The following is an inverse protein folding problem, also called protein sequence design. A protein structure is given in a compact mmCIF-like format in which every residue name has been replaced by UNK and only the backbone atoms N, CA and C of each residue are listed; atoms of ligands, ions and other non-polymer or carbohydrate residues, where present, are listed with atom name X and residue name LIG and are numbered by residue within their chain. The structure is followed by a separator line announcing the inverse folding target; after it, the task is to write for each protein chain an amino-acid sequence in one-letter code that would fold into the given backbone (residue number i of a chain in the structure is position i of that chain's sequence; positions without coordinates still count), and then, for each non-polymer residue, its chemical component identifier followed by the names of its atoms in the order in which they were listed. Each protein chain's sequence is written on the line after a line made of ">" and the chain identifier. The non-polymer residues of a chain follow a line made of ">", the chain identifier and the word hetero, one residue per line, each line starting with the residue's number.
data_IF_840524034688
#
_entry.id   IF_840524034688
#
_cell.length_a   1.000
_cell.length_b   1.000
_cell.length_c   1.000
_cell.angle_alpha   90.00
_cell.angle_beta   90.00
_cell.angle_gamma   90.00
#
_symmetry.space_group_name_H-M   'P 1'
#
loop_
_entity.id
_entity.type
_entity.pdbx_description
1 polymer ?
#
# COMPACT_ATOMS: atom_id res chain seq x y z
N UNK A 1 0.17 29.99 9.72
CA UNK A 1 0.64 28.95 10.15
C UNK A 1 0.24 27.67 9.51
N UNK A 2 1.96 26.94 9.13
CA UNK A 2 1.57 26.28 8.52
C UNK A 2 0.97 24.72 8.70
N UNK A 3 0.42 24.02 7.64
CA UNK A 3 -0.11 23.13 7.54
C UNK A 3 0.67 21.56 7.81
N UNK A 4 1.49 21.66 9.01
CA UNK A 4 1.95 20.72 9.77
C UNK A 4 1.34 19.48 10.60
N UNK A 5 1.36 17.86 9.99
CA UNK A 5 0.52 16.79 10.43
C UNK A 5 0.53 17.12 11.89
N UNK A 6 -0.56 16.42 11.88
CA UNK A 6 -0.98 16.83 13.59
C UNK A 6 -0.94 15.27 13.78
N UNK A 7 -0.34 15.45 14.47
CA UNK A 7 0.11 13.66 15.38
C UNK A 7 1.34 13.89 16.84
N UNK A 8 0.81 12.52 17.63
CA UNK A 8 1.42 12.88 18.73
C UNK A 8 2.88 13.67 19.23
N UNK A 9 3.56 12.92 18.00
CA UNK A 9 5.36 13.29 17.74
C UNK A 9 5.50 14.76 17.24
N UNK A 10 4.70 15.34 16.87
CA UNK A 10 4.92 16.61 16.21
C UNK A 10 4.36 17.69 17.12
N UNK A 11 3.30 17.23 17.90
CA UNK A 11 2.70 18.09 19.18
C UNK A 11 3.82 18.07 20.28
N UNK A 12 4.19 16.42 20.61
CA UNK A 12 5.52 16.47 21.77
C UNK A 12 6.39 17.38 21.72
N UNK A 13 6.99 17.45 20.18
CA UNK A 13 7.98 18.61 20.05
C UNK A 13 7.53 19.92 19.97
N UNK A 14 6.68 20.02 19.72
CA UNK A 14 6.68 21.49 19.27
C UNK A 14 5.80 21.91 21.17
N UNK A 15 5.03 21.60 21.83
CA UNK A 15 4.55 21.78 23.01
C UNK A 15 5.85 21.71 23.86
N UNK A 16 6.74 20.82 23.76
CA UNK A 16 8.15 20.40 24.71
C UNK A 16 7.54 20.12 25.68
N UNK A 17 6.60 18.72 25.78
CA UNK A 17 6.50 18.13 26.03
C UNK A 17 6.20 16.68 26.09
N UNK A 18 6.84 15.50 27.09
CA UNK A 18 6.96 13.99 26.64
C UNK A 18 5.51 13.36 26.03
N UNK A 19 5.37 12.29 24.87
CA UNK A 19 4.26 11.26 24.71
C UNK A 19 4.12 11.02 25.82
N UNK A 20 4.25 10.38 26.70
CA UNK A 20 3.60 9.85 27.76
C UNK A 20 2.47 11.04 28.15
N UNK A 21 2.98 12.10 28.84
CA UNK A 21 2.41 12.89 29.24
C UNK A 21 0.62 13.10 28.65
N UNK A 22 1.16 13.77 27.02
CA UNK A 22 0.31 13.78 25.94
C UNK A 22 -0.88 12.32 26.18
N UNK A 23 -0.41 11.27 26.17
CA UNK A 23 -1.26 10.14 26.39
C UNK A 23 -1.84 10.18 28.06
N UNK A 24 -1.43 10.83 29.06
CA UNK A 24 -1.43 10.72 30.35
C UNK A 24 -2.99 11.86 30.44
N UNK A 25 -3.31 12.71 29.72
CA UNK A 25 -4.08 13.94 29.71
C UNK A 25 -5.22 13.50 28.62
N UNK A 26 -6.69 13.14 29.35
CA UNK A 26 -7.48 12.54 28.54
C UNK A 26 -8.04 13.38 27.31
N UNK A 27 -8.34 14.37 28.16
CA UNK A 27 -8.85 15.64 27.32
C UNK A 27 -7.84 16.03 25.90
N UNK A 28 -6.74 16.17 26.46
CA UNK A 28 -5.81 16.43 25.42
C UNK A 28 -5.87 15.53 24.07
N UNK A 29 -5.10 14.42 24.45
CA UNK A 29 -5.81 13.04 23.84
C UNK A 29 -6.88 13.06 22.65
N UNK A 30 -7.85 12.82 23.04
CA UNK A 30 -9.19 13.48 22.90
C UNK A 30 -8.70 14.27 21.28
N UNK A 31 -8.67 15.71 22.00
CA UNK A 31 -8.38 16.99 20.74
C UNK A 31 -7.88 16.70 19.76
N UNK A 32 -6.00 16.01 19.95
CA UNK A 32 -5.16 15.01 19.15
C UNK A 32 -5.96 14.31 18.30
N UNK A 33 -6.61 13.21 18.28
CA UNK A 33 -7.02 12.09 17.83
C UNK A 33 -8.23 12.85 16.75
N UNK A 34 -8.94 14.01 17.38
CA UNK A 34 -10.29 14.28 16.85
C UNK A 34 -9.97 15.05 15.56
N UNK A 35 -8.78 15.93 15.55
CA UNK A 35 -7.88 16.84 14.51
C UNK A 35 -7.08 16.36 14.02
N UNK A 36 -6.25 15.18 14.06
CA UNK A 36 -6.13 13.80 13.22
C UNK A 36 -6.80 13.61 12.39
N UNK A 37 -8.53 13.06 12.76
CA UNK A 37 -8.67 12.12 12.06
C UNK A 37 -9.84 13.31 10.86
N UNK A 38 -9.96 14.65 11.19
CA UNK A 38 -10.40 15.67 10.37
C UNK A 38 -9.40 15.73 9.70
N UNK A 39 -7.90 16.35 9.70
CA UNK A 39 -6.90 16.32 8.49
C UNK A 39 -7.02 14.82 7.77
N UNK A 40 -7.01 13.65 8.42
CA UNK A 40 -7.09 12.67 7.23
C UNK A 40 -8.17 12.73 6.23
N UNK A 41 -9.45 13.33 6.51
CA UNK A 41 -10.57 12.68 6.07
C UNK A 41 -10.35 14.45 5.23
N UNK A 42 -10.08 15.54 5.31
CA UNK A 42 -9.66 16.28 4.59
C UNK A 42 -8.66 16.01 3.54
N UNK A 43 -8.10 15.42 3.48
CA UNK A 43 -6.86 15.17 2.67
C UNK A 43 -7.44 13.52 2.05
N UNK A 44 -8.12 12.99 2.09
CA UNK A 44 -8.66 11.81 1.70
C UNK A 44 -9.90 12.79 0.66
N UNK A 45 -10.35 13.68 0.82
CA UNK A 45 -11.59 14.80 0.09
C UNK A 45 -10.77 15.96 -1.07
N UNK A 46 -9.69 15.82 -0.69
CA UNK A 46 -8.30 16.67 -1.58
C UNK A 46 -7.55 16.04 -2.48
N UNK A 47 -7.32 14.35 -2.31
CA UNK A 47 -7.01 13.52 -2.90
C UNK A 47 -7.66 13.48 -4.34
N UNK A 48 -7.10 13.86 -5.78
CA UNK A 48 -7.89 13.30 -6.86
C UNK A 48 -8.25 12.02 -6.78
N UNK A 49 -8.72 10.94 -6.99
CA UNK A 49 -9.42 9.89 -6.87
C UNK A 49 -8.57 9.72 -8.59
N UNK A 50 -7.44 8.63 -8.21
CA UNK A 50 -6.80 8.39 -9.71
C UNK A 50 -7.55 8.38 -11.11
N UNK A 51 -7.61 8.74 -11.99
CA UNK A 51 -8.40 8.91 -13.41
C UNK A 51 -9.09 7.23 -13.57
N UNK A 52 -10.44 7.32 -13.65
CA UNK A 52 -10.94 6.10 -14.21
C UNK A 52 -9.93 5.03 -14.98
N UNK A 53 -9.75 5.92 -16.25
CA UNK A 53 -8.57 5.57 -17.02
C UNK A 53 -7.37 5.25 -16.93
N UNK A 54 -6.64 5.68 -15.73
CA UNK A 54 -5.34 5.50 -15.01
C UNK A 54 -5.27 3.77 -15.11
N UNK A 55 -6.74 3.68 -13.95
CA UNK A 55 -6.91 2.50 -13.49
C UNK A 55 -7.24 1.22 -14.14
N UNK A 56 -7.61 1.69 -15.48
CA UNK A 56 -7.97 0.57 -16.87
C UNK A 56 -6.82 0.72 -17.28
N UNK A 57 -5.84 1.77 -17.59
CA UNK A 57 -4.45 1.35 -18.36
C UNK A 57 -3.83 0.12 -17.48
N UNK A 58 -4.01 0.68 -16.04
CA UNK A 58 -2.81 -0.51 -14.91
C UNK A 58 -3.66 -1.59 -14.82
N UNK A 59 -5.03 -1.95 -14.88
CA UNK A 59 -5.41 -3.61 -15.04
C UNK A 59 -4.90 -4.28 -16.11
N UNK A 60 -5.43 -3.45 -17.85
CA UNK A 60 -4.80 -4.08 -18.52
C UNK A 60 -3.40 -4.30 -18.85
N UNK A 61 -2.51 -3.59 -18.37
CA UNK A 61 -1.09 -4.04 -17.91
C UNK A 61 -0.83 -5.00 -17.45
N UNK A 62 -1.68 -5.10 -16.36
CA UNK A 62 -1.16 -6.46 -15.02
C UNK A 62 -1.97 -7.77 -15.93
N UNK A 63 -3.23 -7.86 -16.37
CA UNK A 63 -3.70 -8.56 -17.48
C UNK A 63 -2.93 -9.38 -18.26
N UNK A 64 -1.81 -8.91 -18.88
CA UNK A 64 -1.01 -8.85 -20.37
C UNK A 64 0.07 -9.39 -19.58
N UNK A 65 0.07 -9.13 -18.19
CA UNK A 65 1.72 -9.65 -17.42
C UNK A 65 1.56 -10.52 -17.09
N UNK A 66 0.16 -10.79 -16.50
CA UNK A 66 -0.20 -12.63 -16.05
C UNK A 66 -0.01 -13.55 -17.04
N UNK A 67 -1.11 -13.03 -18.71
CA UNK A 67 -1.16 -14.10 -19.52
C UNK A 67 0.32 -14.43 -19.96
N UNK A 68 1.24 -13.55 -20.36
CA UNK A 68 2.81 -13.81 -20.67
C UNK A 68 3.45 -14.85 -19.83
N UNK A 69 2.85 -14.57 -18.34
CA UNK A 69 3.65 -15.61 -17.20
C UNK A 69 3.22 -16.51 -17.55
N UNK A 70 1.50 -16.78 -17.07
CA UNK A 70 1.39 -17.97 -17.60
C UNK A 70 1.52 -19.14 -18.76
N UNK A 71 1.83 -18.20 -19.43
CA UNK A 71 2.02 -18.46 -20.94
C UNK A 71 3.66 -19.48 -21.02
N UNK A 72 4.49 -18.80 -20.32
CA UNK A 72 5.60 -19.29 -20.09
C UNK A 72 5.59 -20.50 -19.21
N UNK A 73 5.34 -20.01 -17.75
CA UNK A 73 4.85 -21.33 -16.86
C UNK A 73 4.20 -22.74 -17.54
N UNK A 74 3.37 -22.57 -18.25
CA UNK A 74 2.77 -24.35 -19.66
C UNK A 74 4.54 -24.52 -20.26
N UNK A 75 4.69 -23.51 -20.99
CA UNK A 75 5.67 -23.97 -21.75
C UNK A 75 6.82 -24.50 -21.31
N UNK A 76 7.37 -24.00 -19.77
CA UNK A 76 8.43 -24.80 -19.34
C UNK A 76 7.55 -25.80 -18.61
N UNK A 77 6.68 -25.91 -18.31
CA UNK A 77 6.46 -27.57 -17.31
C UNK A 77 6.40 -28.42 -18.80
N UNK A 78 5.55 -27.78 -19.98
CA UNK A 78 5.57 -29.36 -20.74
C UNK A 78 7.24 -29.60 -21.16
N UNK A 79 7.77 -28.86 -21.45
CA UNK A 79 9.82 -28.43 -21.58
C UNK A 79 10.33 -29.93 -20.24
N UNK A 80 10.43 -29.46 -19.02
CA UNK A 80 10.37 -30.19 -17.97
C UNK A 80 9.52 -32.04 -18.63
N UNK A 81 8.59 -31.30 -18.91
CA UNK A 81 7.72 -33.34 -18.81
C UNK A 81 8.09 -34.09 -19.87
N UNK A 82 8.64 -33.32 -20.73
CA UNK A 82 9.14 -34.07 -22.33
C UNK A 82 10.57 -35.02 -21.66
N UNK A 83 11.61 -33.37 -20.77
CA UNK A 83 12.83 -34.01 -20.78
C UNK A 83 12.63 -35.44 -19.67
N UNK A 84 11.78 -35.28 -18.78
CA UNK A 84 11.48 -36.17 -18.15
C UNK A 84 11.72 -37.92 -18.66
N UNK A 85 9.81 -37.54 -19.28
CA UNK A 85 9.62 -38.79 -20.73
C UNK A 85 10.89 -39.54 -20.95
N UNK A 86 11.66 -38.86 -21.77
CA UNK A 86 13.38 -38.65 -22.76
C UNK A 86 14.45 -39.48 -21.63
N UNK A 87 13.93 -39.37 -20.30
CA UNK A 87 15.09 -39.69 -19.47
C UNK A 87 14.58 -41.37 -19.38
N UNK A 88 13.62 -41.65 -19.08
CA UNK A 88 12.88 -42.85 -18.33
C UNK A 88 12.61 -43.60 -19.63
N UNK A 89 12.40 -42.79 -20.76
CA UNK A 89 12.79 -44.07 -22.15
C UNK A 89 13.91 -44.13 -22.48
N UNK A 90 14.99 -44.21 -21.81
CA UNK A 90 16.44 -44.64 -22.22
C UNK A 90 16.85 -45.29 -21.85
N UNK A 91 16.18 -46.08 -20.60
CA UNK A 91 16.27 -46.93 -19.40
C UNK A 91 16.00 -48.20 -19.90
#
# INVERSE_FOLDING_TARGET
>A
MEGKVINFNSIAKEANVSKSWLYKEHDIRQRIESLRERQITANVVSKPKKSSRSEEILIKTLKRRVMELEKENKKLQNQIQKLYGDLYNKE
#
